data_IF_575418174003
#
_entry.id   IF_575418174003
#
_cell.length_a   1.000
_cell.length_b   1.000
_cell.length_c   1.000
_cell.angle_alpha   90.00
_cell.angle_beta   90.00
_cell.angle_gamma   90.00
#
_symmetry.space_group_name_H-M   'P 1'
#
loop_
_entity.id
_entity.type
_entity.pdbx_description
1 polymer ?
#
# COMPACT_ATOMS: atom_id res chain seq x y z
N UNK A 1 -7.45 -12.85 -22.96
CA UNK A 1 -8.19 -12.63 -22.27
C UNK A 1 -8.21 -13.52 -21.15
N UNK A 2 -8.91 -12.30 -20.32
CA UNK A 2 -8.71 -12.34 -18.59
C UNK A 2 -10.19 -12.41 -17.75
N UNK A 3 -10.66 -13.72 -17.44
CA UNK A 3 -12.06 -13.87 -16.87
C UNK A 3 -11.70 -13.10 -15.06
N UNK A 4 -12.43 -12.58 -14.58
CA UNK A 4 -12.77 -12.18 -13.37
C UNK A 4 -13.89 -12.20 -12.67
N UNK A 5 -13.97 -12.35 -11.34
CA UNK A 5 -15.18 -13.00 -10.55
C UNK A 5 -14.78 -12.72 -9.22
N UNK A 6 -16.07 -12.22 -8.19
CA UNK A 6 -16.04 -11.89 -6.95
C UNK A 6 -16.86 -12.62 -6.40
N UNK A 7 -16.75 -13.27 -5.32
CA UNK A 7 -17.34 -13.95 -4.24
C UNK A 7 -17.90 -13.29 -3.01
N UNK A 8 -18.88 -13.20 -2.28
CA UNK A 8 -19.09 -12.72 -1.41
C UNK A 8 -20.27 -12.98 -0.41
N UNK A 9 -19.49 -13.92 0.58
CA UNK A 9 -20.75 -15.09 1.37
C UNK A 9 -21.28 -13.62 2.56
N UNK A 10 -22.47 -14.28 3.05
CA UNK A 10 -23.57 -13.22 4.29
C UNK A 10 -23.34 -11.69 3.83
N UNK A 11 -23.09 -11.10 2.28
CA UNK A 11 -22.85 -9.95 2.08
C UNK A 11 -24.09 -8.80 3.19
N UNK A 12 -23.32 -8.10 3.28
CA UNK A 12 -24.05 -7.01 4.24
C UNK A 12 -24.24 -6.83 5.97
N UNK A 13 -23.40 -8.49 6.24
CA UNK A 13 -23.28 -8.54 7.49
C UNK A 13 -22.10 -8.72 8.25
N UNK A 14 -21.67 -8.57 9.44
CA UNK A 14 -20.24 -8.33 10.26
C UNK A 14 -19.15 -9.67 9.87
N UNK A 15 -20.00 -10.45 9.78
CA UNK A 15 -19.43 -12.02 9.22
C UNK A 15 -19.31 -12.51 7.97
N UNK A 16 -19.16 -11.18 7.25
CA UNK A 16 -19.54 -11.67 5.86
C UNK A 16 -17.88 -11.95 5.51
N UNK A 17 -17.18 -12.86 4.36
CA UNK A 17 -16.31 -13.44 4.00
C UNK A 17 -16.62 -12.92 2.51
N UNK A 18 -14.76 -13.05 1.91
CA UNK A 18 -14.69 -12.53 0.31
C UNK A 18 -13.70 -13.23 -0.17
N UNK A 19 -14.14 -13.40 -1.48
CA UNK A 19 -12.51 -13.89 -2.58
C UNK A 19 -13.09 -12.97 -3.88
N UNK A 20 -11.79 -12.98 -4.85
CA UNK A 20 -11.96 -13.05 -5.90
C UNK A 20 -11.07 -13.74 -6.70
N UNK A 21 -11.42 -13.73 -7.77
CA UNK A 21 -10.52 -14.73 -8.67
C UNK A 21 -10.50 -14.09 -10.27
N UNK A 22 -8.81 -14.52 -10.53
CA UNK A 22 -8.41 -14.34 -11.93
C UNK A 22 -7.86 -15.58 -12.67
N UNK A 23 -8.93 -15.53 -13.83
CA UNK A 23 -8.79 -17.05 -14.52
C UNK A 23 -8.78 -16.48 -15.81
N UNK A 24 -7.15 -17.39 -16.76
CA UNK A 24 -6.93 -17.26 -17.72
C UNK A 24 -7.54 -18.51 -18.17
N UNK A 25 -6.97 -19.81 -17.88
CA UNK A 25 -7.49 -20.80 -18.39
C UNK A 25 -7.35 -22.31 -17.56
N UNK A 26 -8.19 -23.29 -18.25
CA UNK A 26 -7.82 -24.29 -16.85
C UNK A 26 -6.76 -24.86 -16.23
N UNK A 27 -5.54 -24.76 -16.92
CA UNK A 27 -4.27 -25.36 -16.84
C UNK A 27 -3.00 -23.92 -16.36
N UNK A 28 -3.51 -23.06 -16.79
CA UNK A 28 -2.64 -21.70 -16.36
C UNK A 28 -2.42 -21.13 -15.23
N UNK A 29 -0.62 -21.39 -15.37
CA UNK A 29 0.23 -21.46 -14.30
C UNK A 29 -0.07 -19.84 -13.36
N UNK A 30 -0.56 -18.70 -14.18
CA UNK A 30 -1.35 -17.43 -13.81
C UNK A 30 -2.77 -17.54 -13.40
N UNK A 31 -3.65 -18.46 -12.92
CA UNK A 31 -4.92 -18.49 -12.27
C UNK A 31 -4.69 -18.25 -10.87
N UNK A 32 -5.03 -16.77 -10.30
CA UNK A 32 -5.01 -16.85 -8.78
C UNK A 32 -6.76 -16.14 -8.06
N UNK A 33 -6.23 -16.55 -6.66
CA UNK A 33 -7.70 -16.54 -5.85
C UNK A 33 -6.57 -15.00 -5.07
N UNK A 34 -7.66 -14.56 -4.21
CA UNK A 34 -7.24 -13.37 -3.14
C UNK A 34 -8.27 -13.51 -2.28
N UNK A 35 -8.19 -13.91 -1.32
CA UNK A 35 -9.27 -13.93 0.20
C UNK A 35 -8.92 -12.20 0.60
N UNK A 36 -10.29 -12.10 0.92
CA UNK A 36 -10.57 -10.52 0.90
C UNK A 36 -10.94 -10.43 3.06
N UNK A 37 -9.98 -10.17 3.18
CA UNK A 37 -9.81 -9.75 4.64
C UNK A 37 -11.19 -9.35 5.45
N UNK A 38 -11.59 -9.65 5.97
CA UNK A 38 -13.50 -8.78 7.18
C UNK A 38 -12.96 -7.97 7.76
N UNK A 39 -11.31 -7.57 7.58
CA UNK A 39 -11.24 -6.56 8.41
C UNK A 39 -10.56 -5.45 7.67
N UNK A 40 -10.81 -5.05 6.38
CA UNK A 40 -10.79 -4.06 6.11
C UNK A 40 -11.44 -2.79 6.11
N UNK A 41 -11.31 -1.40 5.90
CA UNK A 41 -11.73 -0.50 6.46
C UNK A 41 -14.08 0.03 5.85
N UNK A 42 -14.07 -0.84 5.11
CA UNK A 42 -15.03 -1.66 4.64
C UNK A 42 -15.51 -2.90 4.66
N UNK A 43 -16.54 -3.52 4.96
CA UNK A 43 -16.98 -4.98 5.20
C UNK A 43 -17.35 -5.37 3.64
N UNK A 44 -16.38 -6.57 3.56
CA UNK A 44 -16.71 -7.18 2.13
C UNK A 44 -17.60 -6.94 1.81
N UNK A 45 -18.64 -6.69 0.26
CA UNK A 45 -19.42 -6.40 -0.42
C UNK A 45 -19.51 -7.26 -1.92
N UNK A 46 -20.22 -7.64 -2.12
CA UNK A 46 -20.41 -8.21 -3.46
C UNK A 46 -19.90 -7.43 -4.39
N UNK A 47 -20.55 -5.62 -4.41
CA UNK A 47 -19.79 -4.82 -5.54
C UNK A 47 -18.06 -4.36 -5.42
N UNK A 48 -17.75 -4.38 -3.88
CA UNK A 48 -16.47 -4.43 -4.00
C UNK A 48 -15.60 -5.33 -4.27
N UNK A 49 -15.73 -7.13 -3.91
CA UNK A 49 -15.49 -8.11 -4.77
C UNK A 49 -15.04 -8.21 -6.19
N UNK A 50 -16.07 -7.31 -6.92
CA UNK A 50 -16.05 -7.55 -8.13
C UNK A 50 -14.91 -6.54 -8.39
N UNK A 51 -15.34 -5.29 -7.84
CA UNK A 51 -14.26 -4.54 -8.10
C UNK A 51 -12.38 -4.62 -8.25
N UNK A 52 -12.40 -5.49 -6.43
CA UNK A 52 -11.08 -6.25 -6.79
C UNK A 52 -10.54 -7.22 -7.40
N UNK A 53 -11.56 -7.70 -7.97
CA UNK A 53 -11.19 -9.23 -9.09
C UNK A 53 -10.92 -8.14 -10.88
N UNK A 54 -12.07 -7.48 -10.93
CA UNK A 54 -11.16 -6.28 -11.95
C UNK A 54 -9.58 -5.85 -11.27
N UNK A 55 -9.28 -5.49 -10.79
CA UNK A 55 -7.45 -4.85 -10.08
C UNK A 55 -7.27 -6.26 -10.35
N UNK A 56 -7.09 -6.99 -9.50
CA UNK A 56 -6.36 -8.01 -9.53
C UNK A 56 -5.94 -9.11 -10.94
N UNK A 57 -7.00 -8.51 -11.92
CA UNK A 57 -6.74 -8.60 -13.55
C UNK A 57 -6.18 -8.20 -14.19
N UNK A 58 -5.94 -6.87 -13.95
CA UNK A 58 -5.57 -6.33 -14.88
C UNK A 58 -3.95 -5.62 -13.69
N UNK A 59 -3.80 -5.82 -12.49
CA UNK A 59 -2.02 -6.24 -11.76
C UNK A 59 -1.81 -8.05 -12.73
N UNK A 60 -2.33 -8.93 -12.82
CA UNK A 60 -1.83 -9.83 -13.60
C UNK A 60 -1.90 -9.97 -15.06
N UNK A 61 -2.35 -8.53 -15.80
CA UNK A 61 -1.81 -8.27 -16.97
C UNK A 61 -0.73 -7.67 -17.19
N UNK A 62 -0.57 -6.81 -16.21
CA UNK A 62 0.64 -5.30 -15.97
C UNK A 62 1.75 -6.74 -15.84
N UNK A 63 2.08 -7.69 -14.83
CA UNK A 63 2.87 -8.83 -14.66
C UNK A 63 3.31 -9.25 -16.08
N UNK A 64 2.23 -9.95 -16.74
CA UNK A 64 2.58 -10.59 -18.17
C UNK A 64 2.99 -9.54 -19.51
N UNK A 65 2.81 -8.34 -19.25
CA UNK A 65 3.02 -6.77 -20.17
C UNK A 65 4.51 -7.02 -19.54
N UNK A 66 5.20 -7.02 -18.67
CA UNK A 66 6.29 -6.75 -18.22
C UNK A 66 7.19 -8.38 -19.02
N UNK A 67 6.62 -9.11 -18.88
CA UNK A 67 7.51 -10.28 -18.72
C UNK A 67 7.59 -10.47 -20.32
N UNK A 68 6.27 -10.07 -20.99
CA UNK A 68 6.64 -10.28 -22.34
C UNK A 68 7.27 -9.17 -23.21
N UNK A 69 8.11 -8.57 -23.12
CA UNK A 69 8.96 -7.11 -23.52
C UNK A 69 8.20 -6.53 -24.54
N UNK A 70 7.10 -5.85 -24.39
CA UNK A 70 6.05 -5.47 -25.30
C UNK A 70 5.19 -6.24 -26.27
N UNK A 71 5.48 -7.54 -26.26
CA UNK A 71 4.53 -8.58 -27.12
C UNK A 71 2.93 -8.56 -26.53
N UNK A 72 2.78 -8.55 -25.49
CA UNK A 72 1.64 -8.17 -24.96
C UNK A 72 0.83 -6.75 -25.82
N UNK A 73 0.24 -6.55 -27.01
CA UNK A 73 -1.11 -6.15 -27.10
C UNK A 73 -1.99 -5.41 -27.10
N UNK A 74 -2.96 -5.89 -26.60
CA UNK A 74 -4.00 -6.02 -25.77
C UNK A 74 -4.78 -7.04 -25.09
N UNK A 75 -5.12 -6.22 -23.74
CA UNK A 75 -5.79 -7.10 -22.63
C UNK A 75 -7.66 -7.58 -22.90
N UNK A 76 -8.07 -8.06 -22.50
CA UNK A 76 -9.64 -8.01 -22.08
C UNK A 76 -10.04 -8.81 -20.87
N UNK A 77 -10.23 -7.82 -19.96
CA UNK A 77 -10.93 -8.10 -18.98
C UNK A 77 -12.54 -8.38 -19.03
N UNK A 78 -12.74 -9.80 -18.99
CA UNK A 78 -14.36 -10.56 -18.86
C UNK A 78 -15.04 -10.67 -17.75
N UNK A 79 -16.00 -10.33 -17.48
CA UNK A 79 -16.56 -10.35 -16.13
C UNK A 79 -18.38 -10.53 -16.53
N UNK A 80 -19.06 -10.74 -15.97
CA UNK A 80 -20.20 -10.80 -15.85
C UNK A 80 -20.94 -9.99 -14.81
N UNK A 81 -20.19 -9.11 -13.90
CA UNK A 81 -20.36 -8.10 -13.24
C UNK A 81 -20.48 -6.87 -13.89
N UNK A 82 -21.91 -6.32 -14.33
CA UNK A 82 -22.37 -4.70 -15.00
C UNK A 82 -21.52 -4.13 -14.02
N UNK A 83 -21.91 -3.78 -12.81
CA UNK A 83 -20.67 -2.72 -11.74
C UNK A 83 -19.16 -2.52 -11.92
N UNK A 84 -18.87 -3.76 -12.51
CA UNK A 84 -17.42 -3.54 -12.77
C UNK A 84 -17.42 -3.16 -14.52
N UNK A 85 -18.10 -3.48 -15.34
CA UNK A 85 -17.92 -3.01 -16.76
C UNK A 85 -18.40 -1.92 -16.91
N UNK A 86 -19.74 -1.28 -16.59
CA UNK A 86 -19.42 -0.05 -16.75
C UNK A 86 -19.11 0.85 -15.69
N UNK A 87 -18.81 0.67 -14.41
CA UNK A 87 -18.06 1.12 -13.98
C UNK A 87 -16.77 1.99 -14.58
N UNK A 88 -15.79 0.81 -14.98
CA UNK A 88 -14.73 1.00 -15.80
C UNK A 88 -15.02 1.99 -17.31
N UNK A 89 -15.85 1.78 -18.43
CA UNK A 89 -16.11 1.35 -19.31
C UNK A 89 -16.99 3.13 -19.62
N UNK A 90 -17.92 3.40 -18.53
CA UNK A 90 -19.01 5.04 -18.52
C UNK A 90 -19.06 5.89 -17.51
N UNK A 91 -18.72 4.88 -16.54
CA UNK A 91 -19.15 6.23 -14.93
C UNK A 91 -17.99 6.55 -14.31
N UNK A 92 -16.51 6.24 -14.80
CA UNK A 92 -15.18 6.65 -14.04
C UNK A 92 -15.54 8.45 -14.56
N UNK A 93 -15.36 8.33 -16.04
CA UNK A 93 -14.85 9.36 -16.84
C UNK A 93 -16.45 10.68 -16.09
N UNK A 94 -17.32 10.13 -16.54
CA UNK A 94 -18.81 11.05 -15.55
C UNK A 94 -18.36 11.48 -14.15
N UNK A 95 -17.61 10.48 -13.41
CA UNK A 95 -17.52 10.76 -11.77
C UNK A 95 -16.49 11.86 -11.98
N UNK A 96 -15.10 11.95 -12.61
CA UNK A 96 -14.39 12.12 -12.36
C UNK A 96 -14.92 14.24 -12.85
N UNK A 97 -15.42 13.89 -13.97
CA UNK A 97 -16.01 15.28 -14.17
C UNK A 97 -17.14 15.94 -13.46
N UNK A 98 -17.77 15.22 -12.32
CA UNK A 98 -18.64 15.77 -11.38
C UNK A 98 -18.22 15.51 -9.79
N UNK A 99 -16.49 15.54 -9.82
CA UNK A 99 -15.50 15.60 -8.70
C UNK A 99 -16.03 14.58 -7.97
N UNK A 100 -16.14 13.05 -8.48
CA UNK A 100 -16.66 12.10 -7.79
C UNK A 100 -18.32 11.91 -6.76
N UNK A 101 -19.03 12.66 -7.39
CA UNK A 101 -20.16 12.89 -7.19
C UNK A 101 -21.47 12.06 -7.76
N UNK A 102 -22.20 11.36 -7.35
CA UNK A 102 -22.78 10.44 -7.98
C UNK A 102 -24.35 11.25 -8.00
N UNK A 103 -24.77 10.88 -8.80
CA UNK A 103 -26.19 11.44 -9.62
C UNK A 103 -27.48 12.23 -8.38
N UNK A 104 -27.35 11.99 -7.13
CA UNK A 104 -27.79 12.28 -6.25
C UNK A 104 -27.18 13.34 -5.42
N UNK A 105 -25.75 13.93 -5.73
CA UNK A 105 -24.85 14.64 -5.86
C UNK A 105 -24.02 14.29 -3.99
N UNK A 106 -24.43 12.92 -3.74
CA UNK A 106 -23.42 12.88 -2.78
C UNK A 106 -22.37 11.88 -3.28
N UNK A 107 -21.10 11.32 -2.18
CA UNK A 107 -20.21 10.70 -2.56
C UNK A 107 -20.54 9.37 -3.65
N UNK A 108 -19.61 8.94 -4.51
CA UNK A 108 -19.57 7.80 -4.99
C UNK A 108 -19.21 6.51 -3.57
N UNK A 109 -19.91 5.82 -3.47
CA UNK A 109 -19.70 4.32 -2.46
C UNK A 109 -18.59 3.73 -2.46
N UNK A 110 -18.11 3.15 -3.84
CA UNK A 110 -16.79 2.23 -4.21
C UNK A 110 -15.70 3.17 -5.15
N UNK A 111 -15.84 4.72 -4.58
CA UNK A 111 -14.80 5.57 -5.08
C UNK A 111 -13.05 5.11 -5.34
N UNK A 112 -12.87 4.96 -4.16
CA UNK A 112 -11.77 3.80 -3.54
C UNK A 112 -11.30 3.32 -4.76
N UNK A 113 -11.86 1.70 -5.04
CA UNK A 113 -11.44 1.24 -5.96
C UNK A 113 -11.89 1.26 -7.63
N UNK A 114 -12.87 2.45 -7.91
CA UNK A 114 -12.81 2.64 -9.49
C UNK A 114 -11.55 3.41 -9.50
N UNK A 115 -10.67 4.23 -8.17
CA UNK A 115 -10.38 4.82 -8.92
C UNK A 115 -8.55 4.03 -8.72
N UNK A 116 -8.61 2.71 -7.85
CA UNK A 116 -7.47 1.88 -8.07
C UNK A 116 -7.27 1.31 -9.52
N UNK A 117 -8.71 0.86 -9.92
CA UNK A 117 -9.28 0.60 -11.42
C UNK A 117 -9.15 1.01 -12.25
N UNK A 118 -8.98 2.31 -12.48
CA UNK A 118 -8.16 3.05 -13.57
C UNK A 118 -6.93 3.78 -13.45
N UNK A 119 -6.02 3.53 -12.35
CA UNK A 119 -4.56 3.90 -12.68
C UNK A 119 -4.51 2.66 -13.21
N UNK A 120 -4.91 1.25 -13.11
CA UNK A 120 -4.01 -0.19 -13.86
C UNK A 120 -4.49 0.23 -14.91
N UNK A 121 -5.93 0.59 -15.80
CA UNK A 121 -5.78 0.52 -17.08
C UNK A 121 -5.06 1.57 -17.42
N UNK A 122 -4.84 2.60 -16.61
CA UNK A 122 -3.71 4.20 -17.22
C UNK A 122 -2.16 3.87 -17.35
N UNK A 123 -1.79 2.68 -16.49
CA UNK A 123 -0.64 2.16 -16.64
C UNK A 123 -0.51 1.23 -17.56
N UNK A 124 -1.30 -0.05 -18.09
CA UNK A 124 -1.21 -0.90 -18.98
C UNK A 124 -0.87 -0.37 -20.20
N UNK A 125 -2.50 0.94 -20.93
CA UNK A 125 -2.21 1.65 -21.56
C UNK A 125 -0.78 2.91 -21.97
N UNK A 126 -0.55 3.02 -20.92
CA UNK A 126 0.90 3.74 -21.19
C UNK A 126 2.45 3.13 -21.29
N UNK A 127 1.72 1.40 -21.09
CA UNK A 127 2.55 0.51 -21.81
C UNK A 127 2.34 0.14 -22.75
N UNK A 128 1.54 0.46 -24.20
CA UNK A 128 1.05 0.47 -25.25
C UNK A 128 0.11 -1.24 -25.20
N UNK A 129 -0.33 -1.29 -23.93
CA UNK A 129 -1.55 -2.64 -24.00
C UNK A 129 -2.50 -1.60 -24.26
N UNK A 130 -3.38 -2.23 -25.13
CA UNK A 130 -5.16 -1.82 -25.38
C UNK A 130 -5.93 -2.43 -24.33
N UNK A 131 -6.28 -1.69 -23.07
CA UNK A 131 -7.20 -2.49 -22.02
C UNK A 131 -8.61 -2.51 -22.63
N UNK A 132 -9.46 -3.53 -22.77
CA UNK A 132 -10.65 -3.57 -23.48
C UNK A 132 -11.73 -4.51 -21.98
N UNK A 133 -12.59 -3.71 -21.64
CA UNK A 133 -13.84 -4.78 -20.73
C UNK A 133 -14.66 -5.48 -21.82
N UNK A 134 -15.31 -6.48 -21.09
CA UNK A 134 -16.40 -7.37 -22.06
C UNK A 134 -17.10 -8.10 -20.90
N UNK A 135 -18.33 -7.45 -20.67
CA UNK A 135 -19.42 -8.29 -19.95
C UNK A 135 -20.08 -9.26 -20.67
N UNK A 136 -20.13 -10.50 -20.25
CA UNK A 136 -21.05 -11.85 -20.44
C UNK A 136 -21.69 -12.14 -19.51
N UNK A 137 -22.93 -12.97 -19.82
CA UNK A 137 -23.49 -13.50 -19.10
C UNK A 137 -23.21 -14.73 -17.38
N UNK A 138 -23.03 -14.82 -16.48
CA UNK A 138 -23.17 -15.18 -15.61
C UNK A 138 -22.48 -16.95 -16.47
N UNK A 139 -23.43 -17.72 -16.67
CA UNK A 139 -23.28 -18.89 -17.53
C UNK A 139 -21.66 -19.01 -18.47
N UNK A 140 -21.38 -18.18 -18.62
CA UNK A 140 -20.33 -17.77 -19.47
C UNK A 140 -18.58 -17.60 -18.81
N UNK A 141 -19.25 -17.43 -17.29
CA UNK A 141 -17.88 -16.84 -16.37
C UNK A 141 -17.72 -17.62 -15.27
N UNK A 142 -18.15 -19.06 -15.55
CA UNK A 142 -17.95 -20.03 -14.26
C UNK A 142 -16.96 -20.38 -13.97
N UNK A 143 -16.01 -20.30 -14.63
CA UNK A 143 -14.26 -21.11 -13.91
C UNK A 143 -14.28 -20.21 -13.01
N UNK A 144 -14.06 -18.18 -13.04
CA UNK A 144 -13.59 -17.52 -12.63
C UNK A 144 -14.63 -17.36 -11.24
N UNK A 145 -15.92 -17.35 -11.33
CA UNK A 145 -16.84 -17.42 -10.12
C UNK A 145 -16.69 -18.84 -9.66
N UNK A 146 -16.41 -20.16 -9.88
CA UNK A 146 -15.99 -21.43 -9.18
C UNK A 146 -14.92 -20.83 -8.47
N UNK A 147 -13.86 -20.41 -8.84
CA UNK A 147 -12.20 -20.04 -8.38
C UNK A 147 -12.53 -19.13 -7.28
N UNK A 148 -13.46 -18.37 -7.03
CA UNK A 148 -13.92 -17.22 -6.25
C UNK A 148 -14.55 -18.28 -4.88
N UNK A 149 -15.51 -19.15 -5.30
CA UNK A 149 -15.76 -20.14 -4.49
C UNK A 149 -15.10 -21.10 -3.51
N UNK A 150 -14.54 -21.84 -4.60
CA UNK A 150 -13.30 -22.29 -3.68
C UNK A 150 -12.24 -21.71 -3.07
N UNK A 151 -12.07 -20.88 -3.04
CA UNK A 151 -11.01 -20.08 -2.21
C UNK A 151 -11.67 -20.09 -0.79
N UNK A 152 -13.53 -19.47 -0.61
CA UNK A 152 -13.92 -19.35 0.15
C UNK A 152 -14.12 -20.63 0.85
N UNK A 153 -14.11 -21.58 0.37
CA UNK A 153 -14.51 -23.06 0.80
C UNK A 153 -12.88 -23.53 1.62
N UNK A 154 -11.77 -23.20 0.74
CA UNK A 154 -10.98 -23.56 1.19
C UNK A 154 -10.64 -22.55 2.45
N UNK A 155 -10.49 -21.35 2.32
CA UNK A 155 -10.39 -20.66 3.75
C UNK A 155 -11.35 -20.83 5.05
N UNK A 156 -12.92 -21.61 4.93
CA UNK A 156 -13.19 -22.20 5.57
C UNK A 156 -13.23 -23.63 6.35
N UNK A 157 -12.24 -24.49 5.73
CA UNK A 157 -11.86 -25.62 6.48
C UNK A 157 -11.41 -25.42 7.22
N UNK A 158 -11.46 -26.21 8.32
CA UNK A 158 -10.70 -26.03 9.32
C UNK A 158 -9.15 -27.18 9.39
N UNK A 159 -7.81 -26.30 9.08
CA UNK A 159 -7.05 -27.38 9.17
C UNK A 159 -6.84 -28.06 10.51
N UNK A 160 -7.09 -29.33 10.12
CA UNK A 160 -7.47 -30.17 11.37
C UNK A 160 -5.78 -30.66 11.66
N UNK A 161 -5.49 -30.00 12.88
CA UNK A 161 -4.19 -30.90 13.94
C UNK A 161 -4.28 -29.82 14.63
N UNK A 162 -4.52 -30.52 15.81
CA UNK A 162 -4.51 -29.83 17.17
C UNK A 162 -5.46 -28.98 17.87
N UNK A 163 -6.07 -29.43 18.75
CA UNK A 163 -6.35 -30.05 20.14
C UNK A 163 -7.75 -29.96 20.40
N UNK A 164 -8.23 -31.01 20.96
CA UNK A 164 -9.06 -31.88 21.94
C UNK A 164 -10.51 -31.12 22.41
N UNK A 165 -10.89 -31.57 22.06
CA UNK A 165 -12.85 -31.57 22.63
C UNK A 165 -13.00 -30.27 23.98
N UNK A 166 -13.87 -29.46 23.51
CA UNK A 166 -14.71 -29.04 24.72
C UNK A 166 -15.87 -28.88 24.44
N UNK A 167 -17.28 -29.28 24.48
CA UNK A 167 -18.65 -29.02 24.18
C UNK A 167 -19.03 -27.90 25.62
N UNK A 168 -19.50 -27.20 25.32
CA UNK A 168 -20.86 -26.47 25.99
C UNK A 168 -21.86 -25.64 25.02
N UNK A 169 -23.04 -25.37 25.37
CA UNK A 169 -24.27 -25.58 24.83
C UNK A 169 -25.10 -24.35 23.97
N UNK A 170 -25.80 -24.43 23.58
CA UNK A 170 -26.29 -23.55 22.62
C UNK A 170 -27.31 -22.64 23.80
N UNK A 171 -26.90 -20.79 23.25
CA UNK A 171 -28.24 -19.99 23.78
C UNK A 171 -27.79 -19.02 24.86
N UNK A 172 -27.49 -18.04 24.12
CA UNK A 172 -28.20 -17.10 24.48
C UNK A 172 -28.03 -15.66 24.21
N UNK A 173 -29.09 -14.62 23.26
CA UNK A 173 -29.32 -13.97 22.73
C UNK A 173 -28.43 -12.30 23.33
N UNK A 174 -27.19 -12.23 23.06
CA UNK A 174 -26.65 -10.43 23.16
C UNK A 174 -27.41 -9.23 22.36
N UNK A 175 -27.57 -8.55 23.34
CA UNK A 175 -27.84 -7.49 22.83
C UNK A 175 -26.64 -6.54 22.42
N UNK A 176 -27.46 -5.77 21.48
CA UNK A 176 -25.74 -4.97 20.67
C UNK A 176 -25.45 -3.81 22.04
N UNK A 177 -24.46 -4.14 22.86
CA UNK A 177 -23.61 -2.98 22.94
C UNK A 177 -22.50 -2.02 22.19
N UNK A 178 -23.61 -0.89 22.07
CA UNK A 178 -22.89 0.05 21.38
C UNK A 178 -21.65 0.34 22.28
N UNK A 179 -20.04 0.85 21.33
CA UNK A 179 -19.04 0.51 21.72
C UNK A 179 -18.69 2.41 21.61
N UNK A 180 -18.49 2.20 23.18
CA UNK A 180 -17.73 3.86 23.43
C UNK A 180 -16.80 4.24 22.52
N UNK A 181 -16.83 5.71 21.70
CA UNK A 181 -15.82 6.53 20.99
C UNK A 181 -14.80 6.86 21.98
N UNK A 182 -13.83 5.85 21.77
CA UNK A 182 -12.07 6.28 22.84
C UNK A 182 -12.11 7.76 22.13
N UNK A 183 -11.72 8.73 23.20
CA UNK A 183 -11.24 10.25 22.81
C UNK A 183 -10.20 10.01 21.94
N UNK A 184 -10.05 11.32 21.06
CA UNK A 184 -9.29 11.19 20.24
C UNK A 184 -7.26 12.01 20.89
N UNK A 185 -6.97 11.43 22.05
CA UNK A 185 -5.98 12.01 22.87
C UNK A 185 -5.04 11.22 22.60
N UNK A 186 -5.05 10.08 22.18
CA UNK A 186 -3.93 9.12 22.63
C UNK A 186 -4.06 8.36 21.49
N UNK A 187 -4.40 8.43 19.70
CA UNK A 187 -3.94 7.89 18.65
C UNK A 187 -2.52 8.83 17.88
N UNK A 188 -1.64 7.90 18.05
CA UNK A 188 -0.26 7.97 17.00
C UNK A 188 -0.39 9.03 16.31
N UNK A 189 0.30 10.29 16.38
CA UNK A 189 0.32 11.31 15.73
C UNK A 189 1.21 11.58 13.94
N UNK A 190 1.06 11.41 13.15
CA UNK A 190 2.00 11.89 11.82
C UNK A 190 1.95 12.87 11.16
N UNK A 191 2.66 13.22 10.41
CA UNK A 191 3.16 14.24 9.97
C UNK A 191 3.44 14.03 8.36
N UNK A 192 3.11 14.18 7.13
CA UNK A 192 3.50 13.91 5.96
C UNK A 192 4.09 15.15 5.33
N UNK A 193 5.40 15.48 5.13
CA UNK A 193 6.10 16.08 4.52
C UNK A 193 6.42 16.37 3.11
N UNK A 194 5.71 16.98 2.28
CA UNK A 194 5.43 16.95 0.88
C UNK A 194 5.68 18.47 0.67
N UNK A 195 6.87 18.98 0.06
CA UNK A 195 7.08 20.03 -0.42
C UNK A 195 7.23 20.49 -2.13
N UNK A 196 7.22 19.66 -3.15
CA UNK A 196 7.33 19.59 -4.24
C UNK A 196 6.23 20.09 -5.44
N UNK A 197 5.10 19.97 -4.19
CA UNK A 197 3.99 20.18 -5.44
C UNK A 197 3.54 19.01 -5.92
N UNK A 198 3.62 18.29 -6.26
CA UNK A 198 3.85 17.28 -7.22
C UNK A 198 1.69 17.12 -7.02
N UNK A 199 1.08 16.70 -7.96
CA UNK A 199 -0.01 16.62 -8.33
C UNK A 199 -0.17 14.88 -7.96
N UNK A 200 0.80 14.04 -8.50
CA UNK A 200 0.98 12.28 -8.24
C UNK A 200 0.71 12.55 -6.43
N UNK A 201 1.41 13.18 -5.72
CA UNK A 201 1.26 13.64 -4.34
C UNK A 201 -0.06 13.20 -3.70
N UNK A 202 -0.96 13.85 -4.40
CA UNK A 202 -2.48 13.70 -4.16
C UNK A 202 -2.96 12.24 -3.71
N UNK A 203 -2.60 11.39 -5.07
CA UNK A 203 -2.52 10.21 -4.72
C UNK A 203 -2.21 8.98 -3.67
N UNK A 204 -1.01 9.47 -3.59
CA UNK A 204 -0.03 8.55 -2.53
C UNK A 204 -0.38 9.26 -1.11
N UNK A 205 -0.87 10.73 -0.80
CA UNK A 205 -1.28 10.97 0.55
C UNK A 205 -2.70 10.34 0.69
N UNK A 206 -3.48 10.07 -0.30
CA UNK A 206 -4.37 9.11 -0.34
C UNK A 206 -4.29 7.72 0.39
N UNK A 207 -3.77 7.05 -0.34
CA UNK A 207 -3.11 6.06 -0.01
C UNK A 207 -2.79 5.79 1.35
N UNK A 208 -1.58 6.81 1.64
CA UNK A 208 -0.87 6.45 3.14
C UNK A 208 -2.10 6.98 4.49
N UNK A 209 -2.84 7.96 3.45
CA UNK A 209 -3.93 8.38 4.72
C UNK A 209 -5.34 7.00 5.14
N UNK A 210 -5.58 6.32 4.02
CA UNK A 210 -6.45 5.02 4.05
C UNK A 210 -5.58 3.68 4.75
N UNK A 211 -3.65 3.76 5.03
CA UNK A 211 -3.48 2.63 4.98
C UNK A 211 -3.34 3.19 6.99
N UNK A 212 -3.26 4.11 7.07
CA UNK A 212 -3.19 4.74 8.85
C UNK A 212 -4.69 4.85 9.01
N UNK A 213 -5.56 4.96 8.18
CA UNK A 213 -6.96 5.36 9.04
C UNK A 213 -7.34 4.24 10.48
N UNK A 214 -8.31 4.79 11.35
CA UNK A 214 -8.41 4.31 12.61
C UNK A 214 -6.74 3.65 13.58
N UNK A 215 -5.93 3.83 12.87
CA UNK A 215 -4.70 3.80 14.09
C UNK A 215 -3.72 4.76 14.12
N UNK A 216 -3.61 5.72 13.35
CA UNK A 216 -3.28 7.33 13.63
C UNK A 216 -3.59 8.66 13.21
N UNK A 217 -3.71 9.38 13.61
CA UNK A 217 -4.03 10.48 12.98
C UNK A 217 -3.07 11.00 11.75
N UNK A 218 -3.46 11.61 10.91
CA UNK A 218 -2.25 11.93 9.56
C UNK A 218 -2.77 12.84 9.50
N UNK A 219 -1.83 13.66 9.61
CA UNK A 219 -1.43 15.26 8.46
C UNK A 219 -0.74 15.88 7.45
N UNK A 220 -1.21 16.21 6.12
CA UNK A 220 -0.42 16.36 5.37
C UNK A 220 0.55 18.24 5.57
N UNK A 221 1.55 18.20 5.42
CA UNK A 221 2.27 19.56 5.51
C UNK A 221 2.37 19.74 3.64
N UNK A 222 2.21 20.61 3.17
CA UNK A 222 2.40 20.85 1.81
C UNK A 222 2.76 22.49 1.42
N UNK A 223 3.49 23.09 2.31
CA UNK A 223 3.99 24.19 2.55
C UNK A 223 5.16 24.44 3.41
N UNK A 224 6.17 25.31 3.61
CA UNK A 224 6.82 25.35 4.40
C UNK A 224 6.73 25.58 6.00
N UNK A 225 5.62 26.82 5.89
CA UNK A 225 4.90 27.52 6.59
C UNK A 225 4.45 26.14 7.90
N UNK A 226 3.51 25.14 7.20
CA UNK A 226 3.12 24.10 7.98
C UNK A 226 3.76 23.02 8.73
N UNK A 227 4.76 22.68 7.97
CA UNK A 227 5.78 22.43 8.03
C UNK A 227 6.64 22.35 9.28
N UNK A 228 6.98 23.75 9.24
CA UNK A 228 7.68 23.98 10.67
C UNK A 228 6.93 24.02 11.72
N UNK A 229 5.41 24.90 11.26
CA UNK A 229 4.55 24.76 13.06
C UNK A 229 4.50 23.21 13.48
N UNK A 230 4.11 22.66 12.79
CA UNK A 230 3.81 20.41 12.82
C UNK A 230 5.40 20.24 13.64
N UNK A 231 6.32 20.91 13.33
CA UNK A 231 7.74 20.04 13.82
C UNK A 231 8.01 21.06 14.80
N UNK A 232 7.48 21.73 15.43
CA UNK A 232 7.55 22.95 16.30
C UNK A 232 6.60 22.66 17.55
N UNK A 233 5.80 21.91 17.26
CA UNK A 233 4.52 21.68 18.08
C UNK A 233 5.46 20.86 19.47
N UNK A 234 6.03 21.51 20.26
CA UNK A 234 6.60 20.63 21.72
C UNK A 234 5.50 19.92 22.66
N UNK A 235 4.56 20.72 22.47
CA UNK A 235 3.18 19.66 23.39
C UNK A 235 2.10 18.32 22.89
N UNK A 236 2.86 18.23 21.32
CA UNK A 236 2.62 17.22 21.17
C UNK A 236 2.72 17.24 19.45
N UNK A 237 4.06 16.18 19.75
CA UNK A 237 5.21 16.02 18.97
C UNK A 237 4.39 15.03 18.20
N UNK A 238 5.00 14.80 16.69
CA UNK A 238 4.19 13.55 15.95
C UNK A 238 5.14 13.01 16.46
N UNK A 239 4.66 11.48 16.48
CA UNK A 239 5.29 10.14 16.58
C UNK A 239 5.89 9.42 15.59
N UNK A 240 5.67 10.24 14.65
CA UNK A 240 6.52 10.06 13.10
C UNK A 240 6.45 10.89 12.13
N UNK A 241 7.67 11.25 11.15
CA UNK A 241 7.32 12.65 10.13
C UNK A 241 7.84 11.62 9.06
N UNK A 242 6.84 11.33 8.43
CA UNK A 242 6.78 10.68 7.00
C UNK A 242 7.54 11.93 5.65
N UNK A 243 8.74 11.88 5.39
CA UNK A 243 9.14 12.79 4.33
C UNK A 243 9.30 11.88 2.89
N UNK A 244 8.00 12.96 2.05
CA UNK A 244 7.75 11.93 1.20
C UNK A 244 7.98 12.32 -0.30
N UNK A 245 8.33 13.80 -0.88
CA UNK A 245 9.29 14.21 -2.08
C UNK A 245 10.66 14.98 -1.88
N UNK A 246 11.33 14.47 -2.72
CA UNK A 246 12.59 15.55 -2.69
C UNK A 246 12.28 17.21 -2.35
N UNK A 247 11.40 17.72 -2.04
CA UNK A 247 11.14 18.88 -2.12
C UNK A 247 11.44 19.42 -0.33
N UNK A 248 12.20 18.15 0.24
CA UNK A 248 12.83 18.58 1.00
C UNK A 248 14.33 18.94 1.12
N UNK A 249 14.51 18.88 -0.45
CA UNK A 249 16.16 19.29 -0.35
C UNK A 249 16.65 20.10 -0.67
N UNK A 250 15.71 20.72 -1.05
CA UNK A 250 15.56 22.68 -1.58
C UNK A 250 15.76 23.34 -0.39
N UNK A 251 16.45 24.37 -1.13
CA UNK A 251 16.26 25.40 0.07
C UNK A 251 14.85 26.37 0.33
N UNK A 252 14.59 26.37 1.98
CA UNK A 252 13.55 26.92 1.96
C UNK A 252 13.56 28.14 3.51
N UNK A 253 12.88 29.30 3.03
CA UNK A 253 12.56 30.33 4.34
C UNK A 253 12.26 29.30 5.55
N UNK A 254 12.63 29.66 6.47
CA UNK A 254 12.73 28.93 8.07
C UNK A 254 12.84 27.64 7.68
N UNK A 255 14.00 27.20 6.46
CA UNK A 255 14.51 25.77 6.94
C UNK A 255 13.44 24.65 7.77
N UNK A 256 12.69 24.43 6.84
CA UNK A 256 11.79 22.79 7.15
C UNK A 256 13.23 21.95 7.61
N UNK A 257 14.07 21.49 7.20
CA UNK A 257 15.41 20.70 6.83
C UNK A 257 15.67 21.05 8.62
N UNK A 258 15.92 22.07 9.03
CA UNK A 258 16.49 22.59 9.85
C UNK A 258 15.77 22.19 11.32
N UNK A 259 14.37 22.21 10.97
CA UNK A 259 13.31 21.36 11.89
C UNK A 259 13.23 20.39 12.36
N UNK A 260 13.47 19.60 11.26
CA UNK A 260 13.42 18.36 11.12
C UNK A 260 14.69 17.46 11.73
N UNK A 261 15.81 18.03 11.68
CA UNK A 261 16.85 17.52 12.02
C UNK A 261 16.85 17.70 13.35
N UNK A 262 16.59 19.04 13.81
CA UNK A 262 15.99 19.09 15.41
C UNK A 262 15.22 17.90 15.95
N UNK A 263 14.18 17.79 15.47
CA UNK A 263 12.90 17.23 15.67
C UNK A 263 13.80 15.35 15.92
N UNK A 264 13.96 14.79 14.60
CA UNK A 264 15.23 13.47 14.83
C UNK A 264 16.34 13.59 16.12
N UNK A 265 16.91 14.73 16.06
CA UNK A 265 17.92 14.99 16.80
C UNK A 265 17.66 14.59 18.67
N UNK A 266 16.09 15.13 18.61
CA UNK A 266 15.34 15.40 19.97
C UNK A 266 14.66 13.90 20.68
N UNK A 267 14.87 12.97 19.61
CA UNK A 267 14.09 11.57 19.74
C UNK A 267 13.22 11.00 18.72
N UNK A 268 12.65 12.57 17.69
CA UNK A 268 11.31 12.18 16.75
C UNK A 268 11.94 11.11 15.66
N UNK A 269 10.81 10.28 14.90
CA UNK A 269 11.25 9.32 13.58
C UNK A 269 11.34 10.09 12.61
N UNK A 270 12.19 10.03 11.49
CA UNK A 270 11.58 10.75 10.29
C UNK A 270 11.92 9.41 9.33
N UNK A 271 10.95 9.25 8.52
CA UNK A 271 11.11 7.85 7.18
C UNK A 271 10.96 8.83 5.88
N UNK A 272 12.01 8.10 5.19
CA UNK A 272 11.78 9.02 3.74
C UNK A 272 11.59 7.70 2.63
N UNK A 273 10.57 7.94 2.52
CA UNK A 273 9.88 7.43 1.58
C UNK A 273 8.65 7.60 0.40
N UNK A 274 8.19 7.04 -0.58
CA UNK A 274 7.31 7.26 -1.86
C UNK A 274 8.29 7.86 -2.98
N UNK A 275 7.60 9.27 -3.08
CA UNK A 275 7.96 10.25 -4.09
C UNK A 275 9.54 10.87 -4.05
N UNK A 276 10.03 10.27 -2.97
CA UNK A 276 11.61 11.01 -2.13
C UNK A 276 12.28 10.16 -3.12
N UNK A 277 12.25 8.46 -2.70
CA UNK A 277 12.84 7.98 -3.11
C UNK A 277 12.63 7.97 -4.53
N UNK A 278 12.13 8.05 -5.17
CA UNK A 278 11.44 7.98 -6.91
C UNK A 278 12.54 8.84 -7.26
N UNK A 279 12.14 10.17 -6.84
CA UNK A 279 12.80 11.09 -7.61
C UNK A 279 13.95 12.30 -7.25
N UNK A 280 14.37 11.83 -5.95
CA UNK A 280 15.70 12.48 -5.67
C UNK A 280 16.45 12.22 -6.31
N UNK A 281 17.28 13.07 -6.65
CA UNK A 281 18.60 12.99 -7.31
C UNK A 281 19.74 12.13 -6.97
N UNK A 282 20.67 11.44 -7.22
CA UNK A 282 21.16 9.57 -6.72
C UNK A 282 22.87 11.43 -6.06
N UNK A 283 22.82 12.17 -6.59
CA UNK A 283 23.90 13.30 -6.09
C UNK A 283 23.52 13.59 -4.92
N UNK A 284 22.24 14.08 -5.18
CA UNK A 284 21.58 15.01 -3.94
C UNK A 284 21.34 14.16 -2.97
N UNK A 285 20.87 12.95 -3.28
CA UNK A 285 20.18 11.96 -1.87
C UNK A 285 21.97 11.97 -1.24
N UNK A 286 22.97 11.25 -1.97
CA UNK A 286 23.93 11.05 -1.14
C UNK A 286 24.54 12.10 -0.19
N UNK A 287 25.08 13.62 -1.02
CA UNK A 287 25.30 14.91 -0.19
C UNK A 287 24.18 15.22 0.77
N UNK A 288 22.97 14.87 0.72
CA UNK A 288 21.69 14.98 1.72
C UNK A 288 21.75 14.68 3.08
N UNK A 289 21.75 13.28 3.06
CA UNK A 289 22.23 12.29 3.66
C UNK A 289 23.22 12.43 4.61
N UNK A 290 24.45 12.44 4.36
CA UNK A 290 25.95 13.18 5.08
C UNK A 290 25.82 13.38 5.38
N UNK A 291 25.74 14.78 4.94
CA UNK A 291 25.38 16.93 5.08
C UNK A 291 24.44 16.54 6.71
N UNK A 292 23.14 16.28 6.73
CA UNK A 292 22.52 16.55 7.20
C UNK A 292 21.72 15.82 8.51
N UNK A 293 22.43 14.51 8.29
CA UNK A 293 21.92 13.33 9.39
C UNK A 293 22.91 12.37 9.78
N UNK A 294 24.59 12.68 9.00
CA UNK A 294 25.60 11.99 9.34
C UNK A 294 25.56 10.68 8.55
N UNK A 295 24.96 10.47 7.71
CA UNK A 295 24.88 9.11 7.18
C UNK A 295 25.31 8.64 6.37
N UNK A 296 26.11 7.51 6.20
CA UNK A 296 26.77 7.54 4.87
C UNK A 296 26.29 7.02 3.79
N UNK A 297 25.16 7.10 3.83
CA UNK A 297 24.26 6.44 3.07
C UNK A 297 24.01 7.69 1.37
N UNK A 298 24.32 6.68 0.59
CA UNK A 298 24.06 7.15 -1.00
C UNK A 298 23.60 6.27 -1.85
N UNK A 299 23.23 7.17 -3.21
CA UNK A 299 22.20 6.46 -3.90
C UNK A 299 23.20 4.86 -4.67
N UNK A 300 22.66 4.09 -4.63
CA UNK A 300 23.33 3.00 -4.99
C UNK A 300 21.79 2.58 -6.62
N UNK A 301 22.00 1.08 -7.17
CA UNK A 301 21.28 0.66 -7.79
C UNK A 301 19.92 1.00 -8.38
N UNK A 302 19.28 1.26 -8.74
CA UNK A 302 17.76 0.93 -9.28
C UNK A 302 17.29 -0.24 -9.70
N UNK A 303 16.50 -1.19 -9.13
CA UNK A 303 16.40 -2.11 -9.33
C UNK A 303 15.29 -3.29 -8.88
N UNK A 304 14.90 -4.56 -9.45
CA UNK A 304 13.75 -5.12 -9.07
C UNK A 304 15.04 -6.55 -8.33
N UNK A 305 14.57 -6.75 -6.65
CA UNK A 305 15.48 -7.98 -6.42
C UNK A 305 14.61 -7.93 -5.12
N UNK A 306 14.95 -9.52 -5.00
CA UNK A 306 14.55 -10.08 -3.51
C UNK A 306 15.35 -10.24 -2.68
N UNK A 307 15.24 -9.25 -1.32
CA UNK A 307 15.91 -8.93 -0.66
C UNK A 307 15.34 -10.38 1.16
N UNK A 308 16.12 -10.44 1.78
CA UNK A 308 15.92 -10.99 3.23
C UNK A 308 15.51 -10.10 4.75
N UNK A 309 14.57 -10.27 5.32
CA UNK A 309 14.96 -9.43 6.46
C UNK A 309 16.17 -10.40 7.48
N UNK A 310 16.48 -8.85 7.79
CA UNK A 310 17.62 -8.87 8.62
C UNK A 310 17.50 -8.89 10.02
N UNK A 311 17.15 -9.52 10.34
CA UNK A 311 16.36 -9.71 12.09
C UNK A 311 17.22 -8.79 13.16
N UNK A 312 18.77 -8.64 13.06
CA UNK A 312 19.52 -7.89 13.55
C UNK A 312 19.23 -6.06 13.91
N UNK A 313 19.17 -5.67 12.44
CA UNK A 313 18.25 -4.67 11.88
C UNK A 313 17.10 -4.25 12.72
N UNK A 314 16.53 -5.79 12.13
CA UNK A 314 14.63 -5.33 12.40
C UNK A 314 14.59 -5.07 13.88
N UNK A 315 14.89 -5.53 14.80
CA UNK A 315 14.85 -5.37 16.67
C UNK A 315 15.20 -4.44 17.21
N UNK A 316 15.45 -3.13 16.43
CA UNK A 316 15.82 -1.84 16.70
C UNK A 316 14.49 -0.94 16.19
N UNK A 317 13.57 -1.72 15.71
CA UNK A 317 12.36 -0.87 14.95
C UNK A 317 11.08 -0.81 16.12
N UNK A 318 10.35 0.35 16.28
CA UNK A 318 9.55 0.26 17.44
C UNK A 318 8.39 -1.19 17.38
N UNK A 319 8.06 -1.58 16.09
CA UNK A 319 7.21 -2.71 16.00
C UNK A 319 7.45 -3.52 15.02
N UNK A 320 8.54 -4.63 15.26
CA UNK A 320 8.78 -5.35 14.42
C UNK A 320 8.24 -6.62 13.94
N UNK A 321 6.88 -6.54 14.29
CA UNK A 321 5.78 -7.62 14.16
C UNK A 321 5.22 -8.36 12.57
N UNK A 322 5.66 -7.22 11.98
CA UNK A 322 4.47 -7.69 10.86
C UNK A 322 5.41 -7.64 9.74
N UNK A 323 7.03 -7.41 9.81
CA UNK A 323 8.02 -7.75 8.76
C UNK A 323 8.06 -9.31 7.89
N UNK A 324 7.91 -8.69 6.60
CA UNK A 324 8.28 -9.71 5.75
C UNK A 324 9.19 -10.30 6.25
N UNK A 325 9.44 -11.71 5.43
CA UNK A 325 10.71 -12.69 5.49
C UNK A 325 11.42 -12.36 4.15
N UNK A 326 10.71 -12.60 2.89
CA UNK A 326 11.79 -11.88 2.13
C UNK A 326 10.95 -10.33 1.23
N UNK A 327 11.83 -9.77 0.61
CA UNK A 327 11.21 -8.30 0.21
C UNK A 327 11.62 -8.62 -0.74
N UNK A 328 10.86 -8.90 -1.92
CA UNK A 328 10.32 -8.89 -3.44
C UNK A 328 10.10 -7.34 -3.82
N UNK A 329 11.23 -6.60 -3.99
CA UNK A 329 10.33 -4.79 -4.38
C UNK A 329 11.59 -4.51 -6.13
N UNK A 330 10.76 -3.88 -6.50
CA UNK A 330 11.23 -2.79 -7.37
C UNK A 330 11.95 -1.46 -6.29
N UNK A 331 13.30 -1.01 -6.25
CA UNK A 331 13.43 0.16 -5.40
C UNK A 331 14.68 0.77 -5.56
N UNK A 332 14.96 2.22 -5.70
CA UNK A 332 16.17 3.08 -5.39
C UNK A 332 16.86 2.04 -4.23
N UNK A 333 18.04 1.42 -4.81
CA UNK A 333 18.24 0.64 -3.39
C UNK A 333 20.04 1.86 -2.91
N UNK A 334 19.90 1.85 -1.40
CA UNK A 334 20.96 2.96 -0.88
C UNK A 334 22.15 1.80 -0.95
N UNK A 335 23.53 2.32 -0.93
CA UNK A 335 24.83 2.04 -0.41
C UNK A 335 24.93 2.45 0.45
N UNK A 336 26.55 2.17 1.23
CA UNK A 336 26.98 2.81 2.39
C UNK A 336 25.98 2.33 3.64
N UNK A 337 25.07 1.44 3.55
CA UNK A 337 24.75 1.28 4.83
C UNK A 337 24.95 0.35 5.75
N UNK A 338 25.84 0.41 7.14
CA UNK A 338 26.29 -0.44 7.94
C UNK A 338 25.39 -1.73 7.83
N UNK A 339 25.86 -2.76 8.18
CA UNK A 339 24.83 -3.79 8.60
C UNK A 339 23.64 -4.00 9.16
N UNK A 340 23.95 -3.04 10.48
CA UNK A 340 23.02 -3.02 11.81
C UNK A 340 21.91 -1.71 11.37
N UNK A 341 22.07 -1.30 10.10
CA UNK A 341 20.79 -0.43 9.66
C UNK A 341 20.26 -0.76 8.52
N UNK A 342 20.66 -1.76 7.83
CA UNK A 342 20.08 -2.30 6.89
C UNK A 342 19.14 -3.48 7.02
N UNK A 343 17.38 -3.38 6.85
CA UNK A 343 16.35 -3.91 7.22
C UNK A 343 16.30 -5.16 6.46
N UNK A 344 16.92 -4.80 5.68
CA UNK A 344 16.94 -6.67 4.51
C UNK A 344 17.97 -6.31 3.66
N UNK A 345 19.03 -7.53 3.62
CA UNK A 345 19.93 -8.14 2.98
C UNK A 345 19.45 -8.69 0.92
N UNK A 346 20.38 -8.36 0.34
CA UNK A 346 20.01 -9.05 -1.15
C UNK A 346 20.22 -10.03 -1.23
N UNK A 347 19.34 -11.14 -1.82
CA UNK A 347 18.97 -12.63 -1.75
C UNK A 347 20.35 -12.71 -2.77
N UNK A 348 21.64 -12.95 -2.75
CA UNK A 348 22.93 -13.57 -3.55
C UNK A 348 23.48 -12.18 -4.34
N UNK A 349 24.98 -12.43 -4.94
CA UNK A 349 25.97 -11.66 -4.76
C UNK A 349 25.24 -10.31 -6.31
N UNK A 350 24.53 -10.16 -6.53
CA UNK A 350 24.21 -9.34 -6.69
C UNK A 350 23.81 -7.91 -5.95
N UNK A 351 24.04 -7.05 -6.44
CA UNK A 351 23.90 -5.85 -5.32
C UNK A 351 24.01 -5.92 -4.41
N UNK A 352 25.38 -6.31 -3.68
CA UNK A 352 26.16 -6.60 -2.61
C UNK A 352 26.01 -5.73 -2.04
N UNK A 353 25.96 -5.32 -0.56
CA UNK A 353 26.17 -4.28 0.12
C UNK A 353 25.13 -3.06 0.08
N UNK A 354 24.14 -3.18 -0.56
CA UNK A 354 22.75 -2.24 -0.94
C UNK A 354 21.72 -2.85 -0.11
N UNK A 355 20.58 -2.22 -0.04
CA UNK A 355 19.48 -2.25 0.42
C UNK A 355 18.49 -1.74 0.07
N UNK A 356 17.15 -2.09 -0.10
CA UNK A 356 15.93 -1.71 -0.34
C UNK A 356 15.66 -0.79 0.97
N UNK A 357 15.60 -0.79 2.37
CA UNK A 357 15.47 0.23 3.71
C UNK A 357 16.29 -0.09 4.26
N UNK A 358 16.42 1.06 4.92
CA UNK A 358 17.40 1.38 5.93
C UNK A 358 16.72 1.72 7.20
N UNK A 359 16.98 1.81 8.37
CA UNK A 359 16.86 2.01 9.75
C UNK A 359 18.34 2.68 10.66
N UNK A 360 18.17 3.78 10.71
CA UNK A 360 19.50 4.19 11.63
C UNK A 360 18.98 5.43 12.78
N UNK A 361 20.06 4.86 13.65
CA UNK A 361 19.78 6.03 14.83
C UNK A 361 20.49 7.51 14.39
N UNK A 362 19.74 8.58 14.70
CA UNK A 362 20.78 9.57 14.55
C UNK A 362 20.51 11.06 16.15
N UNK A 363 21.55 11.23 16.33
CA UNK A 363 21.03 11.48 17.49
C UNK A 363 20.13 10.45 18.80
N UNK A 364 19.31 10.88 19.39
CA UNK A 364 18.44 10.15 20.73
C UNK A 364 17.16 9.57 19.36
N UNK A 365 17.02 10.25 18.16
CA UNK A 365 15.75 9.92 17.21
C UNK A 365 16.16 8.70 15.88
N UNK A 366 15.56 8.91 15.27
CA UNK A 366 15.73 7.61 14.30
C UNK A 366 15.77 8.48 12.49
N UNK A 367 16.32 7.98 11.43
CA UNK A 367 15.97 8.16 10.34
C UNK A 367 16.08 6.53 9.62
N UNK A 368 14.56 6.34 9.04
CA UNK A 368 14.05 5.36 7.61
C UNK A 368 14.56 6.18 6.63
N UNK A 369 14.44 4.82 6.15
CA UNK A 369 14.65 5.30 4.12
C UNK A 369 13.86 4.08 3.62
N UNK A 370 13.04 3.90 2.67
CA UNK A 370 12.13 3.37 1.88
C UNK A 370 12.73 3.41 0.42
N UNK A 371 13.12 2.68 -0.07
CA UNK A 371 13.65 2.81 -1.74
C UNK A 371 12.75 2.41 -2.40
N UNK A 372 11.32 1.77 -2.40
CA UNK A 372 10.30 1.29 -2.97
C UNK A 372 9.30 2.49 -3.08
N UNK A 373 8.47 2.38 -4.43
CA UNK A 373 7.46 3.52 -4.70
C UNK A 373 6.12 3.07 -4.26
N UNK A 374 5.73 2.41 -3.03
CA UNK A 374 4.74 1.91 -2.60
C UNK A 374 3.43 1.51 -3.16
N UNK A 375 4.02 0.27 -4.25
CA UNK A 375 2.97 -0.20 -4.93
C UNK A 375 2.94 -2.07 -4.67
N UNK A 376 4.25 -2.02 -3.60
CA UNK A 376 3.79 -3.35 -3.39
C UNK A 376 3.23 -3.52 -1.40
N UNK A 377 2.40 -4.33 -1.65
CA UNK A 377 1.88 -4.76 -0.28
C UNK A 377 3.11 -4.79 1.34
N UNK A 378 3.53 -5.72 0.80
CA UNK A 378 4.84 -6.44 1.70
C UNK A 378 5.84 -4.84 2.23
N UNK A 379 5.75 -3.90 1.37
CA UNK A 379 6.28 -2.16 1.98
C UNK A 379 5.40 -1.69 2.71
N UNK A 380 4.33 -1.93 2.96
CA UNK A 380 2.97 -1.41 4.20
C UNK A 380 3.57 -1.41 5.36
N UNK A 381 3.77 -3.18 5.51
CA UNK A 381 4.51 -3.48 6.82
C UNK A 381 5.69 -3.33 7.29
N UNK A 382 6.40 -2.89 5.89
CA UNK A 382 7.83 -1.89 6.56
C UNK A 382 7.41 -0.90 7.14
N UNK A 383 6.96 0.16 6.65
CA UNK A 383 6.18 1.72 6.87
C UNK A 383 5.82 1.48 8.15
N UNK A 384 4.27 0.63 8.56
CA UNK A 384 4.30 0.40 9.63
C UNK A 384 5.11 0.16 10.94
N UNK A 385 5.73 -0.72 10.25
CA UNK A 385 7.18 -1.23 11.33
C UNK A 385 7.60 -0.16 12.11
N UNK A 386 8.07 1.12 10.98
CA UNK A 386 8.91 1.98 10.83
C UNK A 386 8.33 3.09 11.87
N UNK A 387 6.80 3.31 11.76
CA UNK A 387 5.82 4.01 12.74
C UNK A 387 5.14 3.70 13.70
N UNK A 388 5.85 2.24 14.09
CA UNK A 388 5.71 2.17 15.43
C UNK A 388 4.35 1.29 15.70
N UNK A 389 3.59 1.21 14.37
CA UNK A 389 2.27 0.35 14.25
C UNK A 389 1.76 -1.37 14.13
#
# INVERSE_FOLDING_TARGET
MIAVDGACRNNGRPDATAACAVFFTSNSIYNETHILAANGPYAPTSQRTELMGGIKGLEAAKRLATTLDGELKQVVIKADSAYLIRGATEWIAKWEAREWKNAKGGPVVNQDLFRQLEVRIVELESMGVLVQFFQVPRTQNRQADAAANEALDAAEEPTHAAASAVEVPQGEKIEEEEREQTTDAEAPFFVVISLAGDPRFDHYYRYLAAMFYGRARIVRANDPSAACAYLAAAAAPPTAVLVTDAGITETHEGSVLDRLKEYVSNGGTAVFCGLFSIYVQPDRLSAFFRTHFGLPWASGDHARATFRLNVDAAAALPSPTSLPYEYDVEALLLTGVGRRAALFLPKGGQYWMQTAAAWARVGRGWVGYLGDDGSEDTTDDVLLSMCGL
#
